data_IF_050315961387
#
_entry.id   IF_050315961387
#
_cell.length_a   1.000
_cell.length_b   1.000
_cell.length_c   1.000
_cell.angle_alpha   90.00
_cell.angle_beta   90.00
_cell.angle_gamma   90.00
#
_symmetry.space_group_name_H-M   'P 1'
#
loop_
_entity.id
_entity.type
_entity.pdbx_description
1 polymer ?
#
# COMPACT_ATOMS: atom_id res chain seq x y z
N UNK A 1 -47.35 -2.68 -27.00
CA UNK A 1 -48.16 -2.27 -25.53
C UNK A 1 -47.67 -3.13 -24.82
N UNK A 2 -47.18 -2.80 -23.56
CA UNK A 2 -46.40 -4.15 -22.72
C UNK A 2 -47.15 -4.99 -21.42
N UNK A 3 -46.72 -5.89 -22.02
CA UNK A 3 -47.26 -7.12 -21.09
C UNK A 3 -46.36 -6.94 -19.60
N UNK A 4 -47.39 -6.40 -18.57
CA UNK A 4 -47.37 -6.57 -17.52
C UNK A 4 -47.26 -8.62 -16.74
N UNK A 5 -45.95 -9.03 -16.40
CA UNK A 5 -46.02 -9.88 -15.34
C UNK A 5 -45.38 -9.82 -14.38
N UNK A 6 -46.44 -9.38 -13.24
CA UNK A 6 -46.28 -10.06 -11.76
C UNK A 6 -45.77 -10.84 -11.37
N UNK A 7 -44.87 -11.33 -11.20
CA UNK A 7 -44.48 -12.77 -10.40
C UNK A 7 -44.60 -12.70 -9.19
N UNK A 8 -45.52 -13.27 -8.22
CA UNK A 8 -45.54 -13.46 -6.71
C UNK A 8 -44.64 -14.70 -6.88
N UNK A 9 -43.85 -13.74 -5.54
CA UNK A 9 -42.61 -14.97 -4.94
C UNK A 9 -43.56 -15.17 -3.37
N UNK A 10 -44.18 -16.09 -3.63
CA UNK A 10 -44.07 -16.72 -2.13
C UNK A 10 -43.04 -17.23 -1.19
N UNK A 11 -42.63 -16.32 0.34
CA UNK A 11 -42.22 -17.00 0.88
C UNK A 11 -42.15 -18.15 1.94
N UNK A 12 -42.21 -19.14 1.86
CA UNK A 12 -42.35 -20.19 2.29
C UNK A 12 -41.57 -19.95 3.64
N UNK A 13 -42.13 -19.70 5.05
CA UNK A 13 -40.86 -19.57 6.29
C UNK A 13 -40.91 -21.22 6.77
N UNK A 14 -39.51 -21.31 6.77
CA UNK A 14 -39.10 -22.23 7.69
C UNK A 14 -38.48 -21.80 9.00
N UNK A 15 -39.23 -21.72 9.96
CA UNK A 15 -38.70 -21.38 11.27
C UNK A 15 -38.19 -22.50 11.82
N UNK A 16 -36.66 -22.82 11.96
CA UNK A 16 -36.06 -24.50 12.94
C UNK A 16 -34.99 -23.23 14.14
N UNK A 17 -34.91 -22.77 14.95
CA UNK A 17 -34.18 -22.59 15.21
C UNK A 17 -32.63 -23.48 15.93
N UNK A 18 -31.73 -22.47 16.31
CA UNK A 18 -30.24 -22.88 15.86
C UNK A 18 -29.68 -21.81 16.74
N UNK A 19 -29.30 -21.71 17.93
CA UNK A 19 -28.37 -20.41 18.24
C UNK A 19 -27.07 -20.63 18.26
N UNK A 20 -26.63 -19.80 17.64
CA UNK A 20 -25.37 -18.94 16.93
C UNK A 20 -25.50 -17.92 16.44
N UNK A 21 -24.12 -16.90 17.53
CA UNK A 21 -24.69 -15.53 16.82
C UNK A 21 -23.88 -15.06 15.26
N UNK A 22 -24.76 -14.94 14.13
CA UNK A 22 -24.45 -14.45 13.08
C UNK A 22 -25.17 -13.59 12.47
N UNK A 23 -25.90 -13.25 13.29
CA UNK A 23 -26.93 -11.52 13.41
C UNK A 23 -26.55 -10.43 13.16
N UNK A 24 -25.92 -10.11 12.00
CA UNK A 24 -25.41 -8.96 10.98
C UNK A 24 -24.57 -8.61 10.39
N UNK A 25 -23.73 -10.28 9.78
CA UNK A 25 -23.17 -10.34 8.33
C UNK A 25 -23.92 -10.38 7.64
N UNK A 26 -24.99 -10.89 7.04
CA UNK A 26 -26.31 -11.15 5.87
C UNK A 26 -26.76 -9.68 5.64
N UNK A 27 -27.66 -9.25 6.93
CA UNK A 27 -27.93 -7.97 6.58
C UNK A 27 -27.08 -7.10 6.22
N UNK A 28 -26.06 -6.96 6.79
CA UNK A 28 -25.09 -5.47 5.99
C UNK A 28 -24.78 -6.14 4.06
N UNK A 29 -24.75 -7.21 4.04
CA UNK A 29 -24.32 -7.82 2.87
C UNK A 29 -25.39 -7.22 1.59
N UNK A 30 -26.82 -7.44 2.42
CA UNK A 30 -27.93 -7.11 1.82
C UNK A 30 -28.39 -5.73 1.35
N UNK A 31 -27.63 -4.73 2.44
CA UNK A 31 -28.54 -3.55 2.77
C UNK A 31 -27.17 -2.80 2.29
N UNK A 32 -25.46 -2.98 1.74
CA UNK A 32 -24.76 -2.28 0.65
C UNK A 32 -23.73 -2.95 0.98
N UNK A 33 -23.64 -3.79 -0.62
CA UNK A 33 -23.08 -4.67 -1.18
C UNK A 33 -21.75 -4.15 -2.30
N UNK A 34 -21.89 -3.08 -2.00
CA UNK A 34 -20.54 -1.89 -2.78
C UNK A 34 -19.64 -1.57 -1.63
N UNK A 35 -19.86 -1.06 -0.29
CA UNK A 35 -18.64 -0.92 0.71
C UNK A 35 -17.71 -2.11 1.01
N UNK A 36 -16.74 -1.90 1.15
CA UNK A 36 -15.60 -2.84 1.15
C UNK A 36 -15.74 -3.48 2.71
N UNK A 37 -15.53 -4.53 2.82
CA UNK A 37 -15.91 -5.26 4.14
C UNK A 37 -14.54 -4.78 4.92
N UNK A 38 -14.38 -4.82 6.09
CA UNK A 38 -13.07 -4.56 7.04
C UNK A 38 -12.24 -6.32 6.74
N UNK A 39 -11.30 -6.08 6.59
CA UNK A 39 -10.18 -7.40 5.95
C UNK A 39 -8.83 -6.83 6.02
N UNK A 40 -7.92 -7.68 5.59
CA UNK A 40 -6.29 -7.49 5.18
C UNK A 40 -5.59 -6.54 6.29
N UNK A 41 -4.72 -6.24 5.44
CA UNK A 41 -3.85 -5.17 6.48
C UNK A 41 -4.92 -4.00 6.75
N UNK A 42 -5.11 -3.83 7.87
CA UNK A 42 -6.30 -2.86 8.58
C UNK A 42 -5.97 -1.69 8.41
N UNK A 43 -4.43 -1.47 9.26
CA UNK A 43 -3.96 -0.03 9.59
C UNK A 43 -2.84 0.50 9.43
N UNK A 44 -2.18 1.35 9.09
CA UNK A 44 -0.96 2.56 9.13
C UNK A 44 -0.47 2.64 10.42
N UNK A 45 0.44 2.25 10.72
CA UNK A 45 0.27 2.34 12.42
C UNK A 45 2.03 3.41 12.32
N UNK A 46 1.89 4.21 13.68
CA UNK A 46 3.21 5.13 14.05
C UNK A 46 3.97 5.56 12.55
N UNK A 47 2.72 6.27 12.09
CA UNK A 47 2.85 6.86 10.84
C UNK A 47 4.15 8.00 10.43
N UNK A 48 4.59 8.89 11.45
CA UNK A 48 5.88 8.81 11.63
C UNK A 48 7.40 8.39 11.96
N UNK A 49 7.30 6.84 11.43
CA UNK A 49 8.45 5.95 11.42
C UNK A 49 7.71 5.02 10.54
N UNK A 50 8.15 3.71 10.12
CA UNK A 50 8.51 2.94 9.37
C UNK A 50 9.61 2.09 9.11
N UNK A 51 9.77 0.83 9.29
CA UNK A 51 11.27 -0.11 9.10
C UNK A 51 11.66 -0.06 7.99
N UNK A 52 10.74 0.68 6.63
CA UNK A 52 11.74 0.75 5.29
C UNK A 52 12.13 2.31 5.32
N UNK A 53 11.34 3.31 5.57
CA UNK A 53 11.74 5.17 5.19
C UNK A 53 12.57 5.34 6.46
N UNK A 54 12.53 4.67 8.12
CA UNK A 54 12.33 5.09 8.80
C UNK A 54 11.79 6.32 9.13
N UNK A 55 10.99 7.53 8.96
CA UNK A 55 10.53 8.68 8.81
C UNK A 55 8.76 8.48 8.69
N UNK A 56 8.46 7.10 8.14
CA UNK A 56 6.91 7.44 7.85
C UNK A 56 6.38 8.43 6.63
N UNK A 57 5.10 8.41 6.82
CA UNK A 57 4.76 9.38 6.10
C UNK A 57 4.81 10.70 6.75
N UNK A 58 5.60 11.19 7.84
CA UNK A 58 5.74 12.54 8.24
C UNK A 58 7.32 12.39 8.11
N UNK A 59 8.34 13.82 8.01
CA UNK A 59 9.39 14.64 7.52
C UNK A 59 9.77 14.64 8.70
N UNK A 60 9.10 14.72 9.53
CA UNK A 60 9.64 14.64 11.84
C UNK A 60 8.76 14.51 12.34
N UNK A 61 9.18 14.10 13.83
CA UNK A 61 8.30 13.34 14.74
C UNK A 61 6.88 14.74 15.31
N UNK A 62 7.15 15.93 14.86
CA UNK A 62 6.17 16.98 15.23
C UNK A 62 5.56 17.35 14.17
N UNK A 63 5.64 17.28 13.18
CA UNK A 63 4.76 17.38 11.53
C UNK A 63 3.75 16.41 12.17
N UNK A 64 2.79 16.75 11.27
CA UNK A 64 1.32 16.49 10.59
C UNK A 64 1.25 16.42 9.51
N UNK A 65 0.26 14.94 9.51
CA UNK A 65 -0.50 14.87 7.85
C UNK A 65 -2.04 15.10 8.06
N UNK A 66 -2.62 15.92 7.33
CA UNK A 66 -3.79 16.28 6.76
C UNK A 66 -4.39 15.06 5.72
N UNK A 67 -5.47 14.12 6.17
CA UNK A 67 -5.75 13.33 4.80
C UNK A 67 -7.03 13.59 4.66
N UNK A 68 -7.58 13.42 3.40
CA UNK A 68 -8.71 13.71 2.78
C UNK A 68 -9.48 12.38 2.04
N UNK A 69 -10.10 11.83 2.92
CA UNK A 69 -10.44 10.49 2.60
C UNK A 69 -12.01 10.33 1.94
N UNK A 70 -12.95 10.50 0.91
CA UNK A 70 -14.15 10.41 0.60
C UNK A 70 -15.01 9.31 0.99
N UNK A 71 -14.39 7.81 1.59
CA UNK A 71 -14.97 6.96 2.09
C UNK A 71 -15.72 7.65 3.18
N UNK A 72 -15.80 8.85 3.93
CA UNK A 72 -16.20 9.18 4.82
C UNK A 72 -16.85 10.80 4.86
N UNK A 73 -17.39 11.01 3.29
CA UNK A 73 -18.11 11.92 3.29
C UNK A 73 -19.14 12.52 4.32
N UNK A 74 -19.43 13.64 4.38
CA UNK A 74 -20.31 14.04 5.31
C UNK A 74 -20.03 13.66 7.03
N UNK A 75 -18.95 13.26 7.25
CA UNK A 75 -18.97 13.21 8.30
C UNK A 75 -17.51 13.39 8.98
N UNK A 76 -17.54 13.81 10.56
CA UNK A 76 -16.13 14.07 10.56
C UNK A 76 -14.83 13.76 10.15
N UNK A 77 -14.28 12.92 9.93
CA UNK A 77 -13.66 11.82 9.60
C UNK A 77 -13.19 12.22 8.33
N UNK A 78 -14.43 12.52 7.25
CA UNK A 78 -14.10 13.07 5.64
C UNK A 78 -12.24 13.55 5.65
N UNK A 79 -12.21 14.76 6.76
CA UNK A 79 -10.89 15.46 6.84
C UNK A 79 -10.30 15.20 8.01
N UNK A 80 -9.50 15.04 7.88
CA UNK A 80 -8.42 14.42 9.48
C UNK A 80 -6.92 14.69 9.73
N UNK A 81 -6.76 14.84 10.94
CA UNK A 81 -5.29 15.42 11.01
C UNK A 81 -4.39 14.20 11.65
N UNK A 82 -3.65 13.98 11.29
CA UNK A 82 -2.73 12.92 12.15
C UNK A 82 -1.20 13.09 12.55
N UNK A 83 -1.17 12.65 13.87
CA UNK A 83 0.75 13.08 14.28
C UNK A 83 1.34 11.63 13.97
N UNK A 84 2.84 11.57 14.62
CA UNK A 84 3.47 10.50 14.10
C UNK A 84 2.78 9.64 14.89
N UNK A 85 2.66 9.29 16.21
CA UNK A 85 1.70 8.08 16.48
C UNK A 85 0.65 7.77 16.15
N UNK A 86 -0.04 8.63 15.56
CA UNK A 86 -1.32 8.27 15.20
C UNK A 86 -1.46 6.83 14.33
N UNK A 87 -2.61 6.50 14.23
CA UNK A 87 -3.01 5.22 12.78
C UNK A 87 -4.17 5.86 11.65
N UNK A 88 -3.94 5.55 10.93
CA UNK A 88 -4.57 6.08 9.95
C UNK A 88 -5.34 4.26 9.09
N UNK A 89 -6.56 4.37 9.58
CA UNK A 89 -7.46 2.67 9.46
C UNK A 89 -7.66 2.77 7.68
N UNK A 90 -7.05 1.67 7.41
CA UNK A 90 -7.37 1.27 6.25
C UNK A 90 -7.91 -0.08 5.87
N UNK A 91 -8.72 -0.62 6.84
CA UNK A 91 -9.21 -1.52 6.62
C UNK A 91 -10.32 -2.10 6.01
N UNK A 92 -11.11 -0.66 5.85
CA UNK A 92 -12.24 -0.45 4.66
C UNK A 92 -11.85 -0.06 3.22
N UNK A 93 -10.42 -0.24 3.07
CA UNK A 93 -10.07 -0.10 1.56
C UNK A 93 -9.94 -1.00 0.59
N UNK A 94 -10.20 -0.97 -0.28
CA UNK A 94 -10.37 -2.56 -1.40
C UNK A 94 -8.77 -2.70 -0.95
N UNK A 95 -9.03 -4.20 -0.90
CA UNK A 95 -8.20 -5.02 -1.47
C UNK A 95 -7.05 -5.43 -2.64
N UNK A 96 -5.89 -5.36 -2.67
CA UNK A 96 -5.52 -5.21 -4.29
C UNK A 96 -5.78 -4.63 -4.72
N UNK A 97 -5.36 -3.02 -4.43
CA UNK A 97 -6.41 -1.88 -5.14
C UNK A 97 -5.40 -1.02 -4.76
N UNK A 98 -5.59 0.67 -5.63
CA UNK A 98 -4.72 1.75 -5.50
C UNK A 98 -5.79 2.55 -4.46
N UNK A 99 -5.28 3.07 -3.26
CA UNK A 99 -6.75 3.96 -2.72
C UNK A 99 -6.12 5.14 -3.11
N UNK A 100 -6.44 6.45 -3.38
CA UNK A 100 -6.34 7.52 -3.36
C UNK A 100 -6.66 8.24 -2.30
N UNK A 101 -5.61 9.07 -1.82
CA UNK A 101 -5.88 9.99 -0.72
C UNK A 101 -5.49 11.10 -0.78
N UNK A 102 -6.32 12.32 -1.03
CA UNK A 102 -5.72 13.93 -0.93
C UNK A 102 -5.27 14.15 0.27
N UNK A 103 -4.12 14.45 0.33
CA UNK A 103 -2.92 15.02 1.71
C UNK A 103 -2.77 16.54 1.89
N UNK A 104 -2.51 17.17 3.12
CA UNK A 104 -1.70 18.26 3.13
C UNK A 104 -0.92 18.20 4.39
N UNK A 105 0.71 18.53 4.29
CA UNK A 105 1.72 17.93 4.66
C UNK A 105 1.80 19.09 5.46
N UNK A 106 1.99 19.20 7.32
CA UNK A 106 2.54 20.60 7.80
C UNK A 106 3.64 19.78 8.86
N UNK A 107 4.59 21.15 9.12
CA UNK A 107 5.65 21.44 9.60
C UNK A 107 5.23 21.23 11.24
N UNK A 108 5.93 21.21 12.20
CA UNK A 108 5.83 21.76 13.59
C UNK A 108 5.14 23.19 14.10
N UNK A 109 5.41 23.99 13.18
CA UNK A 109 4.98 25.20 13.48
C UNK A 109 3.50 25.15 12.77
N UNK A 110 2.91 24.38 12.33
CA UNK A 110 1.62 24.33 11.49
C UNK A 110 1.50 24.45 10.29
N UNK A 111 2.52 25.04 9.62
CA UNK A 111 2.68 25.76 8.23
C UNK A 111 2.47 24.62 7.31
N UNK A 112 2.40 24.98 6.18
CA UNK A 112 1.99 23.46 4.97
C UNK A 112 3.23 23.80 4.03
N UNK A 113 3.88 22.65 4.31
CA UNK A 113 5.00 22.30 3.40
C UNK A 113 4.98 21.60 2.17
N UNK A 114 3.82 20.86 1.82
CA UNK A 114 3.89 20.14 0.68
C UNK A 114 2.12 19.66 0.43
N UNK A 115 1.93 19.37 -0.43
CA UNK A 115 0.48 18.38 -1.04
C UNK A 115 0.31 17.67 -1.64
N UNK A 116 -0.08 16.78 -1.83
CA UNK A 116 -0.70 16.07 -2.77
C UNK A 116 -1.62 15.19 -2.46
N UNK A 117 -1.35 13.15 -3.25
CA UNK A 117 -2.51 12.52 -3.23
C UNK A 117 -1.24 11.10 -2.29
N UNK A 118 -2.09 10.44 -1.41
CA UNK A 118 -1.05 9.13 -1.14
C UNK A 118 -1.80 8.58 -1.94
N UNK A 119 -1.15 6.90 -2.40
CA UNK A 119 -1.70 6.17 -3.12
C UNK A 119 -1.23 4.96 -2.54
N UNK A 120 -2.26 4.57 -2.14
CA UNK A 120 -2.14 3.50 -0.97
C UNK A 120 -2.59 1.90 -1.43
N UNK A 121 -1.65 0.86 -1.69
CA UNK A 121 -1.30 0.01 -2.26
C UNK A 121 -1.67 -1.65 -0.90
N UNK A 122 -2.70 -1.95 -0.53
CA UNK A 122 -3.35 -2.76 0.46
C UNK A 122 -3.28 -3.59 -0.20
N UNK A 123 -2.50 -4.68 0.88
CA UNK A 123 -3.05 -6.49 0.53
C UNK A 123 -3.33 -6.83 1.78
N UNK A 124 -3.10 -8.47 2.00
CA UNK A 124 -4.18 -9.04 3.59
C UNK A 124 -2.97 -8.53 4.27
N UNK A 125 -2.08 -8.69 4.28
CA UNK A 125 -0.57 -8.55 5.40
C UNK A 125 0.05 -7.68 5.58
N UNK A 126 0.03 -7.04 4.32
CA UNK A 126 1.03 -5.50 3.74
C UNK A 126 0.41 -4.61 3.15
N UNK A 127 1.02 -3.33 3.62
CA UNK A 127 0.30 -1.75 2.83
C UNK A 127 1.54 -1.30 2.15
N UNK A 128 1.88 -0.59 0.83
CA UNK A 128 2.50 0.41 0.49
C UNK A 128 2.01 2.12 0.29
N UNK A 129 2.75 3.15 0.44
CA UNK A 129 1.89 4.10 0.69
C UNK A 129 3.22 4.83 -0.35
N UNK A 130 2.66 5.51 -1.98
CA UNK A 130 3.37 6.01 -2.33
C UNK A 130 2.82 7.54 -2.10
N UNK A 131 3.57 8.61 -2.49
CA UNK A 131 3.25 10.02 -2.69
C UNK A 131 3.72 11.16 -3.97
N UNK A 132 2.31 11.02 -4.57
CA UNK A 132 2.44 12.12 -5.19
C UNK A 132 2.50 13.39 -5.15
N UNK A 133 3.51 14.20 -5.33
CA UNK A 133 3.44 15.59 -4.85
C UNK A 133 3.38 16.20 -5.85
N UNK A 134 1.78 17.38 -5.24
CA UNK A 134 1.85 18.35 -6.27
C UNK A 134 2.36 19.77 -6.00
N UNK A 135 2.50 20.43 -5.15
CA UNK A 135 3.09 20.92 -4.75
C UNK A 135 4.03 20.80 -3.29
N UNK A 136 5.28 21.67 -3.43
CA UNK A 136 6.20 21.90 -1.89
C UNK A 136 5.89 23.72 -1.58
N UNK A 137 5.73 23.88 -0.27
CA UNK A 137 5.33 25.18 0.21
C UNK A 137 6.77 25.49 1.15
N UNK A 138 7.70 26.43 0.57
CA UNK A 138 8.31 26.91 1.53
C UNK A 138 7.39 28.38 2.41
N UNK A 139 8.03 27.79 3.66
CA UNK A 139 7.37 29.23 4.74
C UNK A 139 7.67 30.68 4.05
N UNK A 140 6.77 31.33 3.80
CA UNK A 140 6.44 32.49 3.42
C UNK A 140 6.94 32.68 1.73
N UNK A 141 6.80 31.79 1.06
CA UNK A 141 6.92 31.68 -0.14
C UNK A 141 5.89 31.05 -1.05
N UNK A 142 5.31 31.54 -2.17
CA UNK A 142 4.46 31.03 -3.32
C UNK A 142 4.41 29.63 -3.03
N UNK A 143 3.78 28.44 -3.68
CA UNK A 143 3.62 27.20 -3.58
C UNK A 143 4.71 26.69 -5.04
N UNK A 144 5.75 26.00 -5.21
CA UNK A 144 5.85 25.51 -6.20
C UNK A 144 5.19 24.09 -6.69
N UNK A 145 4.67 24.22 -8.05
CA UNK A 145 4.38 22.67 -8.50
C UNK A 145 5.63 21.74 -8.81
N UNK A 146 5.55 20.61 -8.36
CA UNK A 146 6.50 19.39 -8.86
C UNK A 146 5.18 17.68 -9.28
N UNK A 147 6.16 17.21 -9.61
CA UNK A 147 5.51 15.92 -10.16
C UNK A 147 6.48 14.75 -9.19
N UNK A 148 7.22 15.21 -8.38
CA UNK A 148 7.89 13.93 -7.30
C UNK A 148 7.28 13.15 -7.04
N UNK A 149 7.77 11.81 -6.86
CA UNK A 149 6.83 10.47 -6.36
C UNK A 149 8.30 9.88 -5.60
N UNK A 150 7.56 9.16 -4.37
CA UNK A 150 7.84 8.84 -3.16
C UNK A 150 7.49 8.23 -2.53
N UNK A 151 8.01 7.04 -2.11
CA UNK A 151 7.52 5.52 -1.37
C UNK A 151 7.88 6.07 0.08
N UNK A 152 6.35 6.45 0.62
CA UNK A 152 6.85 7.04 2.16
C UNK A 152 6.21 6.01 3.04
N UNK A 153 5.43 5.02 2.94
CA UNK A 153 5.45 3.74 4.16
C UNK A 153 5.50 2.96 3.41
N UNK A 154 6.35 1.63 3.90
CA UNK A 154 5.72 0.12 3.73
C UNK A 154 5.51 -0.32 4.88
N UNK A 155 4.41 -1.18 5.26
CA UNK A 155 4.30 -1.56 6.40
C UNK A 155 3.25 -2.79 6.41
N UNK A 156 3.67 -4.02 7.60
CA UNK A 156 2.99 -4.97 7.20
C UNK A 156 3.16 -5.85 8.60
N UNK A 157 2.83 -7.22 8.60
CA UNK A 157 2.82 -8.78 9.23
C UNK A 157 4.21 -9.19 9.04
N UNK A 158 5.41 -8.64 9.23
CA UNK A 158 6.12 -9.32 9.35
C UNK A 158 6.44 -10.85 9.20
N UNK A 159 6.78 -11.88 8.09
CA UNK A 159 7.35 -12.92 8.56
C UNK A 159 8.17 -13.63 8.76
N UNK A 160 7.90 -13.71 10.56
CA UNK A 160 8.58 -14.24 11.78
C UNK A 160 9.55 -15.73 11.25
N UNK A 161 8.64 -16.81 10.62
CA UNK A 161 8.85 -18.10 10.26
C UNK A 161 8.83 -17.97 8.65
N UNK A 162 10.57 -18.04 8.05
CA UNK A 162 10.23 -18.00 6.72
C UNK A 162 10.30 -19.39 6.38
N UNK A 163 10.20 -20.41 5.24
CA UNK A 163 10.14 -21.33 4.57
C UNK A 163 12.00 -21.99 5.01
N UNK A 164 12.30 -22.91 4.79
CA UNK A 164 13.39 -23.54 4.53
C UNK A 164 14.01 -23.38 3.17
N UNK A 165 12.77 -24.13 2.70
CA UNK A 165 13.27 -24.36 1.08
C UNK A 165 11.90 -24.39 0.19
N UNK A 166 12.47 -24.45 -1.04
CA UNK A 166 11.37 -24.34 -1.97
C UNK A 166 11.41 -22.89 -2.49
N UNK A 167 10.63 -22.86 -3.87
CA UNK A 167 10.84 -21.56 -4.52
C UNK A 167 9.36 -20.87 -4.31
N UNK A 168 8.93 -19.59 -4.28
CA UNK A 168 7.52 -18.89 -3.74
C UNK A 168 8.21 -17.96 -5.09
N UNK A 169 6.75 -17.77 -6.01
CA UNK A 169 7.09 -16.67 -7.05
C UNK A 169 5.69 -15.91 -6.50
N UNK A 170 6.10 -14.27 -6.44
CA UNK A 170 4.75 -13.52 -6.07
C UNK A 170 4.95 -12.44 -7.74
N UNK A 171 3.62 -12.74 -7.47
CA UNK A 171 3.23 -11.44 -8.78
C UNK A 171 2.22 -10.25 -7.95
N UNK A 172 2.20 -9.11 -8.68
CA UNK A 172 1.34 -7.96 -8.04
C UNK A 172 1.73 -6.64 -8.53
N UNK A 173 1.41 -5.61 -7.92
CA UNK A 173 1.30 -4.28 -8.49
C UNK A 173 2.43 -3.16 -8.48
N UNK A 174 2.76 -2.74 -8.81
CA UNK A 174 3.97 -1.46 -9.03
C UNK A 174 3.18 0.15 -9.32
N UNK A 175 3.76 1.19 -8.50
CA UNK A 175 3.14 2.31 -8.68
C UNK A 175 4.85 3.36 -8.89
N UNK A 176 4.75 4.35 -9.80
CA UNK A 176 5.97 5.45 -9.77
C UNK A 176 5.11 6.87 -9.86
N UNK A 177 3.90 6.70 -9.53
CA UNK A 177 3.00 8.30 -9.45
C UNK A 177 1.06 7.62 -9.61
N UNK A 178 0.62 8.83 -9.27
CA UNK A 178 -0.90 8.47 -9.22
C UNK A 178 -1.61 7.70 -10.95
N UNK A 179 -1.04 8.70 -11.88
CA UNK A 179 -0.92 8.51 -13.13
C UNK A 179 -0.24 7.16 -13.86
N UNK A 180 0.80 6.34 -12.65
CA UNK A 180 2.03 5.67 -13.93
C UNK A 180 1.71 4.46 -12.44
N UNK A 181 0.79 3.50 -12.81
CA UNK A 181 0.60 1.73 -12.01
C UNK A 181 0.78 0.46 -13.06
N UNK A 182 1.04 -0.41 -12.54
CA UNK A 182 1.36 -1.47 -13.46
C UNK A 182 0.96 -2.59 -12.72
N UNK A 183 0.56 -3.36 -13.64
CA UNK A 183 0.64 -5.24 -12.50
C UNK A 183 1.93 -6.02 -13.16
N UNK A 184 2.90 -5.29 -13.32
CA UNK A 184 3.86 -5.72 -14.06
C UNK A 184 5.32 -6.41 -12.95
N UNK A 185 4.95 -6.70 -11.41
CA UNK A 185 5.46 -7.25 -10.92
C UNK A 185 5.92 -8.39 -10.85
N UNK A 186 7.18 -9.31 -11.08
CA UNK A 186 7.41 -10.76 -11.08
C UNK A 186 8.38 -11.03 -9.89
N UNK A 187 8.19 -11.15 -8.94
CA UNK A 187 9.38 -11.90 -8.15
C UNK A 187 9.45 -12.93 -7.81
N UNK A 188 10.93 -13.42 -7.49
CA UNK A 188 11.13 -14.95 -6.80
C UNK A 188 12.16 -15.06 -5.50
N UNK A 189 11.57 -15.64 -5.03
CA UNK A 189 12.25 -16.29 -3.67
C UNK A 189 12.91 -17.67 -3.58
N UNK A 190 14.07 -18.16 -3.69
CA UNK A 190 14.25 -19.47 -3.26
C UNK A 190 14.88 -19.31 -1.64
N UNK A 191 13.91 -19.92 -0.64
CA UNK A 191 14.10 -20.01 0.48
C UNK A 191 15.28 -20.97 0.71
N UNK A 192 15.80 -22.01 -0.13
CA UNK A 192 16.74 -23.06 -0.04
C UNK A 192 18.14 -21.97 -0.12
N UNK A 193 17.92 -21.31 -0.93
CA UNK A 193 19.23 -20.61 -1.20
C UNK A 193 19.34 -19.48 -0.23
N UNK A 194 17.87 -18.86 0.10
CA UNK A 194 17.84 -17.51 0.82
C UNK A 194 18.08 -16.32 0.08
N UNK A 195 17.79 -16.47 -1.22
CA UNK A 195 18.12 -15.53 -2.48
C UNK A 195 16.88 -15.41 -3.09
N UNK A 196 16.91 -14.06 -3.60
CA UNK A 196 15.36 -13.59 -4.79
C UNK A 196 15.90 -12.48 -5.96
N UNK A 197 14.58 -12.40 -6.61
CA UNK A 197 15.51 -11.89 -7.70
C UNK A 197 14.20 -11.69 -8.47
N UNK A 198 13.81 -10.53 -9.49
CA UNK A 198 12.27 -9.82 -10.13
C UNK A 198 12.56 -9.14 -10.94
N UNK A 199 11.76 -8.70 -11.62
CA UNK A 199 11.39 -7.53 -12.31
C UNK A 199 10.27 -7.06 -12.47
N UNK A 200 10.32 -5.75 -12.28
CA UNK A 200 9.12 -4.89 -12.71
C UNK A 200 8.69 -4.30 -14.00
N UNK A 201 7.46 -4.78 -14.94
CA UNK A 201 7.24 -4.00 -16.16
C UNK A 201 5.83 -2.93 -16.20
N UNK A 202 5.45 -2.63 -17.42
CA UNK A 202 4.59 -1.49 -17.40
C UNK A 202 4.21 -0.46 -16.87
N UNK A 203 5.67 0.13 -16.21
CA UNK A 203 5.69 1.46 -15.80
C UNK A 203 6.16 2.70 -16.58
N UNK A 204 5.38 3.80 -16.90
CA UNK A 204 5.81 5.01 -17.99
C UNK A 204 6.73 5.43 -17.74
N UNK A 205 7.58 5.45 -18.35
CA UNK A 205 8.92 6.23 -18.72
C UNK A 205 10.13 5.66 -17.40
N UNK A 206 9.78 4.11 -17.14
CA UNK A 206 10.96 3.35 -16.18
C UNK A 206 11.71 2.28 -17.42
N UNK A 207 11.02 2.08 -18.47
CA UNK A 207 11.25 0.62 -19.27
C UNK A 207 10.77 -0.60 -18.33
N UNK A 208 11.67 -1.40 -18.93
CA UNK A 208 11.79 -2.73 -17.84
C UNK A 208 12.74 -2.22 -16.51
N UNK A 209 12.51 -2.37 -15.25
CA UNK A 209 13.02 -2.42 -14.24
C UNK A 209 13.82 -3.84 -13.46
N UNK A 210 15.01 -4.11 -13.90
CA UNK A 210 15.78 -5.36 -13.27
C UNK A 210 16.07 -4.82 -11.50
N UNK A 211 15.49 -6.48 -10.86
CA UNK A 211 15.79 -6.28 -9.45
C UNK A 211 16.65 -7.52 -9.11
N UNK A 212 17.71 -7.01 -9.30
CA UNK A 212 19.08 -8.26 -8.97
C UNK A 212 19.01 -8.66 -7.75
N UNK A 213 19.74 -10.12 -8.27
CA UNK A 213 19.51 -11.46 -7.27
C UNK A 213 20.27 -10.49 -6.11
N UNK A 214 19.93 -10.78 -4.64
CA UNK A 214 19.96 -10.39 -3.50
C UNK A 214 19.80 -11.56 -2.34
N UNK A 215 20.32 -11.59 -1.41
CA UNK A 215 20.17 -12.58 -0.27
C UNK A 215 19.08 -11.96 0.43
N UNK A 216 18.84 -13.16 0.97
CA UNK A 216 17.57 -12.66 2.63
C UNK A 216 18.88 -11.99 3.72
N UNK A 217 18.28 -10.77 4.19
CA UNK A 217 19.14 -10.50 5.46
C UNK A 217 18.29 -10.23 6.81
N UNK A 218 18.72 -9.91 7.73
CA UNK A 218 17.95 -9.02 8.62
C UNK A 218 18.34 -7.80 8.70
N UNK A 219 16.83 -7.01 9.03
CA UNK A 219 17.33 -5.67 9.02
C UNK A 219 17.51 -5.24 10.75
N UNK A 220 17.80 -3.99 11.08
CA UNK A 220 18.20 -3.90 12.71
C UNK A 220 16.81 -4.05 13.68
N UNK A 221 16.22 -4.44 13.11
CA UNK A 221 14.39 -5.01 13.81
C UNK A 221 14.86 -6.49 13.80
N UNK A 222 14.98 -7.00 13.40
CA UNK A 222 15.52 -8.28 13.08
C UNK A 222 14.70 -9.09 12.36
N UNK A 223 13.75 -8.58 11.25
CA UNK A 223 12.76 -8.78 9.92
C UNK A 223 13.56 -9.39 8.65
N UNK A 224 13.15 -10.12 8.26
CA UNK A 224 13.69 -10.75 7.41
C UNK A 224 13.20 -9.56 5.80
N UNK A 225 14.13 -9.32 5.24
CA UNK A 225 14.04 -8.40 3.81
C UNK A 225 15.32 -8.62 2.96
N UNK A 226 15.20 -8.45 1.98
CA UNK A 226 16.42 -8.58 0.51
C UNK A 226 16.39 -7.00 0.51
N UNK A 227 17.74 -6.24 0.23
CA UNK A 227 18.35 -5.65 -0.21
C UNK A 227 19.11 -5.77 -1.49
N UNK A 228 18.81 -5.31 -2.87
CA UNK A 228 19.76 -5.56 -3.74
C UNK A 228 20.03 -4.37 -4.62
N UNK A 229 20.55 -4.77 -5.57
CA UNK A 229 20.54 -3.52 -6.97
C UNK A 229 19.22 -3.73 -7.90
N UNK A 230 18.77 -2.18 -8.01
CA UNK A 230 18.21 -2.23 -9.25
C UNK A 230 18.51 -1.53 -10.32
N UNK A 231 17.95 -2.03 -11.38
CA UNK A 231 18.26 -1.73 -12.53
C UNK A 231 17.03 -1.15 -13.55
N UNK A 232 16.71 0.13 -14.10
CA UNK A 232 15.88 0.76 -15.49
C UNK A 232 16.86 0.90 -15.92
N UNK A 233 15.97 0.34 -17.24
CA UNK A 233 16.23 0.15 -18.84
C UNK A 233 16.11 2.01 -19.23
N UNK A 234 15.26 3.35 -18.51
CA UNK A 234 15.69 4.14 -18.94
C UNK A 234 16.23 5.61 -17.45
N UNK A 235 16.12 4.85 -16.38
CA UNK A 235 16.72 5.51 -14.92
C UNK A 235 18.48 5.21 -14.85
N UNK A 236 18.83 4.16 -15.59
CA UNK A 236 20.21 3.09 -15.14
C UNK A 236 20.29 2.42 -13.64
N UNK A 237 20.93 2.60 -12.97
CA UNK A 237 21.67 1.61 -11.42
C UNK A 237 20.72 2.63 -10.50
N UNK A 238 20.25 1.55 -9.58
CA UNK A 238 19.41 2.04 -8.36
C UNK A 238 19.74 1.05 -7.40
N UNK A 239 18.51 0.86 -6.60
CA UNK A 239 18.68 0.05 -5.47
C UNK A 239 17.17 -0.11 -4.68
N UNK A 240 16.82 -1.72 -4.92
CA UNK A 240 15.85 -2.01 -4.30
C UNK A 240 15.33 -2.13 -2.38
N UNK A 241 14.55 -2.42 -1.74
CA UNK A 241 14.59 -2.84 -0.65
C UNK A 241 12.90 -3.36 -0.19
N UNK A 242 13.43 -4.76 -0.14
CA UNK A 242 11.97 -5.00 -0.04
C UNK A 242 11.52 -6.34 1.51
N UNK A 243 10.37 -6.45 2.41
CA UNK A 243 10.18 -7.33 3.28
C UNK A 243 9.30 -8.38 2.44
N UNK A 244 9.20 -8.98 3.43
CA UNK A 244 8.32 -10.53 3.08
C UNK A 244 7.55 -10.39 4.53
N UNK A 245 6.22 -10.34 4.33
CA UNK A 245 4.77 -10.53 5.12
C UNK A 245 3.92 -11.55 4.88
N UNK A 246 3.04 -11.79 6.03
CA UNK A 246 2.05 -12.82 6.46
C UNK A 246 2.93 -14.00 7.24
N UNK A 247 1.77 -15.06 7.52
CA UNK A 247 2.57 -15.70 8.23
C UNK A 247 2.93 -16.72 7.60
N UNK A 248 3.13 -17.11 6.14
CA UNK A 248 3.96 -18.30 5.44
C UNK A 248 4.68 -17.66 3.88
N UNK A 249 5.00 -16.09 4.42
CA UNK A 249 5.63 -15.67 3.13
C UNK A 249 4.70 -15.08 2.00
N UNK A 250 3.07 -14.87 2.79
CA UNK A 250 2.35 -14.34 1.86
C UNK A 250 2.30 -13.80 0.60
N UNK A 251 3.28 -12.49 1.34
CA UNK A 251 2.91 -11.21 0.44
C UNK A 251 4.39 -10.67 0.25
N UNK A 252 5.25 -10.12 -0.40
CA UNK A 252 6.23 -9.45 -0.05
C UNK A 252 5.58 -7.34 -0.61
N UNK A 253 6.30 -6.93 -0.17
CA UNK A 253 6.26 -4.95 -0.12
C UNK A 253 7.43 -4.56 -0.22
N UNK A 254 7.78 -3.41 -1.00
CA UNK A 254 9.10 -3.11 -1.28
C UNK A 254 9.20 -1.60 -1.85
N UNK A 255 10.27 -0.99 -2.27
CA UNK A 255 10.12 0.13 -2.86
C UNK A 255 12.13 0.33 -3.65
N UNK A 256 11.96 0.63 -4.72
CA UNK A 256 13.13 1.08 -5.48
C UNK A 256 13.37 2.46 -6.01
N UNK A 257 14.84 2.66 -5.60
CA UNK A 257 14.98 4.14 -6.05
C UNK A 257 16.42 4.76 -7.07
N UNK A 258 16.73 5.51 -7.55
CA UNK A 258 17.56 5.33 -9.00
C UNK A 258 18.35 6.66 -8.63
N UNK A 259 19.77 6.86 -8.96
CA UNK A 259 20.61 7.42 -8.64
C UNK A 259 20.34 8.47 -9.31
N UNK A 260 19.94 8.49 -10.49
CA UNK A 260 19.85 9.69 -12.07
C UNK A 260 18.66 9.97 -11.58
N UNK A 261 17.65 9.50 -10.74
CA UNK A 261 16.28 10.32 -10.78
C UNK A 261 15.53 10.11 -9.27
N UNK A 262 16.02 10.47 -7.85
CA UNK A 262 16.23 10.40 -6.81
C UNK A 262 15.14 10.82 -6.31
N UNK A 263 14.30 11.89 -7.32
CA UNK A 263 12.86 12.04 -7.04
C UNK A 263 11.47 11.28 -7.63
N UNK A 264 11.85 9.97 -7.97
CA UNK A 264 11.41 9.23 -9.03
C UNK A 264 11.05 7.74 -8.20
N UNK A 265 10.73 7.59 -7.01
CA UNK A 265 11.18 6.25 -6.82
C UNK A 265 9.98 5.20 -7.33
N UNK A 266 9.86 4.09 -7.19
CA UNK A 266 8.71 3.22 -7.29
C UNK A 266 8.26 1.86 -6.27
N UNK A 267 6.90 2.18 -5.57
CA UNK A 267 6.80 1.41 -4.58
C UNK A 267 6.10 0.18 -5.18
N UNK A 268 6.13 -1.18 -4.94
CA UNK A 268 5.50 -2.35 -5.31
C UNK A 268 5.47 -3.42 -4.28
N UNK A 269 4.44 -3.66 -4.62
CA UNK A 269 3.82 -4.95 -3.68
C UNK A 269 3.22 -6.26 -4.50
N UNK A 270 3.18 -7.57 -3.93
CA UNK A 270 2.70 -8.56 -4.66
C UNK A 270 2.40 -10.15 -3.78
N UNK A 271 1.40 -11.10 -3.95
CA UNK A 271 0.76 -12.28 -3.04
C UNK A 271 1.96 -12.89 -3.88
N UNK A 272 1.89 -14.25 -3.43
CA UNK A 272 2.13 -15.64 -3.65
C UNK A 272 1.11 -16.46 -4.32
N UNK A 273 1.69 -17.01 -5.75
CA UNK A 273 0.67 -16.81 -7.28
C UNK A 273 0.90 -18.86 -6.93
N UNK A 274 1.51 -19.45 -6.40
CA UNK A 274 1.86 -20.86 -6.32
C UNK A 274 1.46 -21.93 -4.97
#
# INVERSE_FOLDING_TARGET
MQKHHILYIAITALTLGGCGSAGNSLANAITDPFTPKEGGYRQLSNIGSDEFTRTGLLPGAASKIQVTDDQFINTPNHVKEYSSRDSIQIGHKRQNAFTALPYVLKNAANQEIENGVLEVYKQSYSAVVGAQLHNRIEPGHQATPTRDFYVRSIQGEFTSNLPTQGIINYKGRAMAGSDNKSNGLNYQIDYGARRGHGSITGLNGFGNIDLADAPITQNPHGHNVINGAANSATHGVGSYELGIFGPQANEIAGKAHFNNQPNKEVGFAGGRVN
#
